data_IF_627782792539
#
_entry.id   IF_627782792539
#
_cell.length_a   1.000
_cell.length_b   1.000
_cell.length_c   1.000
_cell.angle_alpha   90.00
_cell.angle_beta   90.00
_cell.angle_gamma   90.00
#
_symmetry.space_group_name_H-M   'P 1'
#
loop_
_entity.id
_entity.type
_entity.pdbx_description
1 polymer ?
#
# COMPACT_ATOMS: atom_id res chain seq x y z
N UNK A 1 -57.50 13.57 11.86
CA UNK A 1 -56.19 12.15 11.69
C UNK A 1 -55.09 12.71 10.07
N UNK A 2 -54.66 13.68 10.44
CA UNK A 2 -53.52 14.26 9.90
C UNK A 2 -51.94 13.88 10.63
N UNK A 3 -51.56 14.12 11.54
CA UNK A 3 -50.79 13.86 12.18
C UNK A 3 -50.08 12.55 12.38
N UNK A 4 -50.66 11.82 12.87
CA UNK A 4 -50.45 10.10 12.75
C UNK A 4 -49.93 8.83 11.62
N UNK A 5 -50.50 10.07 10.23
CA UNK A 5 -49.40 9.47 9.02
C UNK A 5 -48.31 9.88 8.70
N UNK A 6 -48.17 11.27 9.28
CA UNK A 6 -46.42 11.47 9.34
C UNK A 6 -45.97 10.84 10.20
N UNK A 7 -46.37 10.93 11.18
CA UNK A 7 -44.95 10.01 12.42
C UNK A 7 -44.99 8.03 11.98
N UNK A 8 -45.89 8.01 11.22
CA UNK A 8 -46.04 6.55 10.84
C UNK A 8 -44.69 6.52 9.39
N UNK A 9 -44.60 7.71 8.46
CA UNK A 9 -43.68 8.37 7.40
C UNK A 9 -42.39 8.10 7.46
N UNK A 10 -42.34 8.99 9.52
CA UNK A 10 -41.05 9.35 9.82
C UNK A 10 -40.12 8.23 10.14
N UNK A 11 -41.14 7.12 11.01
CA UNK A 11 -40.69 5.92 11.34
C UNK A 11 -40.37 5.01 10.51
N UNK A 12 -41.15 4.85 9.30
CA UNK A 12 -40.46 3.91 8.36
C UNK A 12 -39.12 4.19 7.88
N UNK A 13 -38.92 5.61 7.37
CA UNK A 13 -37.80 6.47 6.98
C UNK A 13 -36.56 5.97 7.84
N UNK A 14 -37.43 6.36 9.26
CA UNK A 14 -36.12 6.01 10.09
C UNK A 14 -35.42 4.30 10.30
N UNK A 15 -36.77 3.75 10.41
CA UNK A 15 -36.08 1.73 10.26
C UNK A 15 -35.40 1.41 8.18
N UNK A 16 -35.73 2.01 7.77
CA UNK A 16 -35.47 2.06 6.70
C UNK A 16 -33.41 2.53 6.51
N UNK A 17 -33.18 3.59 6.96
CA UNK A 17 -31.93 4.52 7.19
C UNK A 17 -31.04 3.10 8.18
N UNK A 18 -31.89 3.02 9.39
CA UNK A 18 -30.74 2.26 10.35
C UNK A 18 -31.04 0.45 10.33
N UNK A 19 -31.53 -0.03 9.16
CA UNK A 19 -31.37 -1.47 8.77
C UNK A 19 -30.70 -1.33 7.60
N UNK A 20 -29.73 -0.34 6.68
CA UNK A 20 -29.02 -0.25 6.15
C UNK A 20 -27.42 -0.39 6.60
N UNK A 21 -27.72 0.84 8.07
CA UNK A 21 -26.13 0.88 9.07
C UNK A 21 -25.68 -0.64 9.04
N UNK A 22 -26.42 -1.48 9.26
CA UNK A 22 -25.76 -2.45 9.80
C UNK A 22 -25.25 -3.59 9.24
N UNK A 23 -24.92 -3.38 8.02
CA UNK A 23 -23.97 -3.75 6.98
C UNK A 23 -22.75 -2.85 6.65
N UNK A 24 -22.68 -2.19 7.58
CA UNK A 24 -20.81 -1.98 7.81
C UNK A 24 -19.87 -2.87 8.34
N UNK A 25 -19.10 -3.60 7.65
CA UNK A 25 -17.87 -3.85 8.84
C UNK A 25 -17.82 -4.41 9.61
N UNK A 26 -18.18 -6.14 9.60
CA UNK A 26 -17.93 -7.04 9.92
C UNK A 26 -16.31 -7.03 9.38
N UNK A 27 -14.90 -6.83 10.09
CA UNK A 27 -14.01 -6.90 9.89
C UNK A 27 -13.74 -8.39 10.27
N UNK A 28 -14.09 -9.23 9.47
CA UNK A 28 -13.50 -10.52 9.75
C UNK A 28 -12.13 -10.41 9.60
N UNK A 29 -11.29 -10.76 10.98
CA UNK A 29 -9.94 -10.46 11.09
C UNK A 29 -9.00 -11.64 10.15
N UNK A 30 -9.32 -12.45 9.08
CA UNK A 30 -9.24 -13.32 8.46
C UNK A 30 -8.46 -13.03 7.70
N UNK A 31 -6.91 -12.98 8.53
CA UNK A 31 -5.65 -12.67 7.38
C UNK A 31 -5.63 -13.48 6.70
N UNK A 32 -5.24 -13.36 5.32
CA UNK A 32 -4.93 -14.29 4.21
C UNK A 32 -3.67 -14.95 4.19
N UNK A 33 -4.00 -16.39 4.11
CA UNK A 33 -2.93 -17.17 4.06
C UNK A 33 -2.62 -17.89 3.06
N UNK A 34 -0.78 -17.08 2.63
CA UNK A 34 -0.13 -17.00 2.18
C UNK A 34 0.66 -18.66 1.93
N UNK A 35 0.11 -19.66 2.84
CA UNK A 35 1.05 -20.48 2.40
C UNK A 35 0.43 -21.36 0.92
N UNK A 36 -1.00 -20.83 0.93
CA UNK A 36 -1.71 -21.39 -0.01
C UNK A 36 -1.52 -20.42 -1.50
N UNK A 37 -1.06 -19.52 -1.52
CA UNK A 37 -1.17 -18.25 -2.72
C UNK A 37 0.06 -17.90 -3.00
N UNK A 38 0.34 -18.47 -4.80
CA UNK A 38 1.53 -18.41 -5.40
C UNK A 38 1.66 -16.68 -5.85
N UNK A 39 1.96 -16.21 -5.01
CA UNK A 39 2.46 -14.56 -5.19
C UNK A 39 3.55 -14.29 -6.43
N UNK A 40 4.20 -15.00 -6.70
CA UNK A 40 4.69 -14.77 -7.94
C UNK A 40 3.80 -15.12 -9.01
N UNK A 41 3.91 -16.45 -9.42
CA UNK A 41 2.77 -16.65 -10.22
C UNK A 41 1.37 -15.13 -10.69
N UNK A 42 0.66 -14.70 -9.51
CA UNK A 42 -0.50 -13.75 -9.59
C UNK A 42 0.04 -12.94 -9.75
N UNK A 43 1.29 -12.04 -9.55
CA UNK A 43 1.77 -10.90 -10.04
C UNK A 43 2.43 -11.30 -11.51
N UNK A 44 2.99 -12.32 -11.82
CA UNK A 44 3.45 -12.44 -13.35
C UNK A 44 2.23 -12.55 -14.35
N UNK A 45 0.55 -12.74 -13.93
CA UNK A 45 -0.55 -12.52 -14.72
C UNK A 45 -1.13 -11.59 -14.96
N UNK A 46 -0.88 -10.57 -13.53
CA UNK A 46 -1.62 -9.56 -13.82
C UNK A 46 -0.44 -8.73 -14.83
N UNK A 47 0.52 -8.72 -15.14
CA UNK A 47 1.72 -7.97 -15.77
C UNK A 47 1.00 -7.92 -17.40
N UNK A 48 0.28 -9.09 -17.97
CA UNK A 48 -0.29 -9.72 -19.03
C UNK A 48 -1.68 -9.39 -19.29
N UNK A 49 -2.77 -9.42 -18.08
CA UNK A 49 -4.01 -8.79 -17.97
C UNK A 49 -4.41 -8.72 -16.62
N UNK A 50 -5.21 -7.53 -16.56
CA UNK A 50 -4.77 -6.46 -15.17
C UNK A 50 -6.55 -7.02 -14.42
N UNK A 51 -7.42 -7.60 -15.24
CA UNK A 51 -8.11 -8.53 -15.27
C UNK A 51 -8.14 -9.77 -14.03
N UNK A 52 -7.51 -10.90 -14.39
CA UNK A 52 -7.33 -11.59 -14.74
C UNK A 52 -6.99 -12.51 -13.29
N UNK A 53 -6.63 -11.90 -12.17
CA UNK A 53 -5.56 -12.23 -10.96
C UNK A 53 -7.00 -12.11 -10.38
N UNK A 54 -7.26 -13.45 -9.41
CA UNK A 54 -8.10 -13.27 -8.07
C UNK A 54 -7.81 -12.52 -6.66
N UNK A 55 -6.48 -11.79 -6.89
CA UNK A 55 -6.09 -10.45 -6.18
C UNK A 55 -5.40 -9.41 -6.42
N UNK A 56 -5.52 -8.53 -5.48
CA UNK A 56 -4.76 -7.33 -5.81
C UNK A 56 -4.24 -7.17 -5.26
N UNK A 57 -2.81 -6.80 -5.95
CA UNK A 57 -1.78 -6.08 -5.05
C UNK A 57 -1.57 -3.97 -4.97
N UNK A 58 -1.49 -3.82 -4.14
CA UNK A 58 -1.10 -2.72 -3.18
C UNK A 58 0.36 -2.36 -3.15
N UNK A 59 0.45 -1.21 -2.79
CA UNK A 59 2.11 -0.67 -2.09
C UNK A 59 0.98 0.80 -1.60
N UNK A 60 1.68 0.56 -0.12
CA UNK A 60 1.25 1.47 0.58
C UNK A 60 2.21 2.19 1.65
N UNK A 61 2.70 3.53 1.92
CA UNK A 61 3.60 4.34 2.42
C UNK A 61 3.47 5.71 3.06
N UNK A 62 4.20 5.09 4.49
CA UNK A 62 4.34 6.42 5.56
C UNK A 62 5.52 6.77 5.43
N UNK A 63 5.61 8.00 6.29
CA UNK A 63 6.41 8.61 6.41
C UNK A 63 7.25 8.37 7.99
N UNK A 64 8.29 7.95 7.97
CA UNK A 64 8.90 7.71 9.16
C UNK A 64 9.74 9.29 9.31
N UNK A 65 10.54 9.73 8.74
CA UNK A 65 11.07 11.13 8.91
C UNK A 65 11.07 11.94 7.96
N UNK A 66 11.34 13.09 7.91
CA UNK A 66 11.91 14.00 7.46
C UNK A 66 12.70 14.92 7.26
N UNK A 67 13.90 14.23 6.15
CA UNK A 67 14.53 15.73 6.18
C UNK A 67 14.97 16.59 4.88
N UNK A 68 16.04 17.94 5.20
CA UNK A 68 16.15 18.59 4.33
C UNK A 68 16.53 17.50 2.87
N UNK A 69 15.59 17.62 1.87
CA UNK A 69 15.88 17.46 0.46
C UNK A 69 15.11 15.88 -0.21
N UNK A 70 14.82 15.37 1.29
CA UNK A 70 14.67 13.57 1.09
C UNK A 70 13.55 13.47 2.24
N UNK A 71 12.73 12.67 2.24
CA UNK A 71 12.37 11.60 3.13
C UNK A 71 12.12 10.06 3.28
N UNK A 72 12.36 9.92 4.49
CA UNK A 72 12.55 8.72 4.85
C UNK A 72 10.75 7.46 4.88
N UNK A 73 10.50 6.95 4.03
CA UNK A 73 9.55 6.33 4.24
C UNK A 73 9.41 4.93 4.45
N UNK A 74 8.58 4.43 4.97
CA UNK A 74 8.13 3.03 4.96
C UNK A 74 7.52 2.83 3.81
N UNK A 75 7.65 1.68 2.60
CA UNK A 75 7.14 1.05 2.07
C UNK A 75 6.43 -0.18 2.06
N UNK A 76 5.42 -0.43 2.01
CA UNK A 76 4.83 -1.92 2.65
C UNK A 76 3.97 -2.52 1.27
N UNK A 77 4.47 -3.97 0.89
CA UNK A 77 3.39 -4.41 -0.44
C UNK A 77 2.37 -5.38 0.45
N UNK A 78 1.36 -4.92 -0.02
CA UNK A 78 -0.09 -5.83 0.20
C UNK A 78 -0.58 -6.59 -1.09
N UNK A 79 -1.29 -7.84 -0.33
CA UNK A 79 -1.90 -8.77 -0.72
C UNK A 79 -3.07 -8.85 -0.48
N UNK A 80 -4.38 -8.56 -1.30
CA UNK A 80 -6.02 -8.53 -1.18
C UNK A 80 -6.95 -9.96 -1.99
N UNK A 81 -7.25 -10.74 -1.61
CA UNK A 81 -8.02 -11.61 -1.86
C UNK A 81 -9.22 -11.00 -2.37
N UNK A 82 -9.69 -10.61 -4.13
CA UNK A 82 -10.82 -10.08 -4.57
C UNK A 82 -12.41 -10.45 -3.61
N UNK A 83 -12.21 -11.85 -3.78
CA UNK A 83 -13.34 -12.41 -3.49
C UNK A 83 -14.09 -12.17 -1.78
N UNK A 84 -12.75 -12.59 -0.78
CA UNK A 84 -12.97 -11.64 -0.15
C UNK A 84 -12.56 -11.00 0.63
N UNK A 85 -11.98 -9.79 0.80
CA UNK A 85 -11.51 -8.88 1.39
C UNK A 85 -10.30 -9.37 1.94
N UNK A 86 -9.46 -10.75 2.36
CA UNK A 86 -8.85 -10.61 3.23
C UNK A 86 -7.28 -10.35 2.64
N UNK A 87 -6.43 -9.86 3.09
CA UNK A 87 -5.36 -9.52 3.50
C UNK A 87 -4.11 -9.52 3.70
N UNK A 88 -3.10 -9.61 3.37
CA UNK A 88 -2.12 -9.98 4.43
C UNK A 88 -0.67 -9.13 3.49
N UNK A 89 0.66 -8.98 4.49
CA UNK A 89 1.83 -8.23 4.22
C UNK A 89 2.74 -9.52 3.40
N UNK A 90 3.35 -9.09 2.41
CA UNK A 90 3.99 -9.29 1.61
C UNK A 90 5.68 -8.70 1.88
N UNK A 91 5.48 -7.33 1.79
CA UNK A 91 7.01 -6.98 2.27
C UNK A 91 6.83 -5.67 2.90
N UNK A 92 7.48 -5.39 3.71
CA UNK A 92 8.21 -3.81 3.89
C UNK A 92 9.25 -3.71 4.42
N UNK A 93 9.89 -2.16 3.66
CA UNK A 93 10.99 -1.86 3.63
C UNK A 93 11.29 -0.31 3.62
N UNK A 94 12.17 0.24 4.43
CA UNK A 94 12.52 1.71 4.62
C UNK A 94 13.23 1.92 3.19
N UNK A 95 12.60 3.01 2.99
CA UNK A 95 13.64 3.62 1.42
C UNK A 95 13.66 5.29 1.85
N UNK A 96 14.65 5.51 1.24
CA UNK A 96 15.02 7.14 1.05
C UNK A 96 14.96 7.55 -0.50
N UNK A 97 13.41 8.34 -0.09
CA UNK A 97 12.89 9.22 -1.40
C UNK A 97 13.11 10.82 -1.20
N UNK A 98 14.12 10.99 -2.61
CA UNK A 98 14.40 12.48 -2.61
C UNK A 98 13.56 13.37 -3.48
N UNK A 99 12.97 14.64 -2.38
CA UNK A 99 11.73 15.28 -2.71
C UNK A 99 11.69 16.08 -3.96
N UNK A 100 13.18 16.12 -4.97
CA UNK A 100 13.40 16.89 -6.42
C UNK A 100 14.55 15.93 -6.56
N UNK A 101 14.37 16.41 -7.97
CA UNK A 101 15.29 16.18 -8.81
C UNK A 101 16.91 16.63 -8.45
N UNK A 102 18.12 16.14 -8.31
CA UNK A 102 19.05 16.97 -7.64
C UNK A 102 18.97 17.61 -6.23
N UNK A 103 18.10 16.62 -5.21
CA UNK A 103 17.95 16.58 -3.90
C UNK A 103 19.31 15.74 -3.58
N UNK A 104 19.94 16.18 -2.53
CA UNK A 104 20.81 15.65 -2.15
C UNK A 104 20.57 15.35 -0.42
N UNK A 105 20.49 14.30 -0.03
CA UNK A 105 20.21 13.61 0.69
C UNK A 105 21.45 13.92 1.82
N UNK A 106 21.03 15.28 3.08
CA UNK A 106 21.73 15.20 3.50
C UNK A 106 21.15 14.22 4.75
N UNK A 107 21.83 13.07 5.42
CA UNK A 107 22.16 11.97 6.06
C UNK A 107 23.30 12.10 6.91
N UNK A 108 23.43 12.39 8.02
CA UNK A 108 24.37 11.88 9.03
C UNK A 108 24.48 10.77 8.43
N UNK A 109 25.89 10.23 8.06
CA UNK A 109 26.61 9.22 8.04
C UNK A 109 26.84 9.05 9.21
N UNK A 110 25.68 8.05 10.01
CA UNK A 110 26.27 7.02 10.76
C UNK A 110 27.55 6.16 10.26
N UNK A 111 28.63 6.18 10.30
CA UNK A 111 29.93 5.88 9.62
C UNK A 111 29.80 3.96 9.55
N UNK A 112 29.22 3.27 8.89
CA UNK A 112 29.15 2.31 8.68
C UNK A 112 29.60 1.70 7.35
N UNK A 113 30.83 1.43 7.85
CA UNK A 113 32.01 1.19 6.30
C UNK A 113 31.07 -0.23 5.51
N UNK A 114 31.43 -0.55 4.50
CA UNK A 114 30.51 -1.15 3.87
C UNK A 114 28.83 -1.84 3.50
N UNK A 115 27.92 -0.71 3.20
CA UNK A 115 26.74 -0.75 2.95
C UNK A 115 27.09 -0.43 1.65
N UNK A 116 26.58 -1.69 0.21
CA UNK A 116 26.16 -1.28 -1.00
C UNK A 116 24.89 -0.81 -0.79
N UNK A 117 24.64 0.68 -0.91
CA UNK A 117 23.13 1.31 -1.13
C UNK A 117 22.50 0.53 -2.07
N UNK A 118 21.14 -0.08 -2.86
CA UNK A 118 20.83 -0.24 -3.39
C UNK A 118 19.87 0.61 -3.47
N UNK A 119 20.23 1.68 -5.32
CA UNK A 119 19.31 2.84 -5.58
C UNK A 119 18.28 1.67 -7.03
N UNK A 120 17.34 2.63 -6.61
CA UNK A 120 16.31 1.96 -7.71
C UNK A 120 16.04 3.26 -9.07
N UNK A 121 15.88 2.69 -9.70
CA UNK A 121 15.84 3.24 -11.23
C UNK A 121 15.19 4.62 -11.32
N UNK A 122 14.38 5.43 -9.88
CA UNK A 122 14.06 6.38 -9.98
C UNK A 122 14.90 7.05 -9.08
N UNK A 123 15.96 6.93 -8.24
CA UNK A 123 17.03 7.69 -7.92
C UNK A 123 16.70 7.33 -6.27
N UNK A 124 15.42 6.20 -5.42
CA UNK A 124 15.41 6.28 -4.49
C UNK A 124 15.93 5.24 -3.88
N UNK A 125 16.47 5.29 -2.13
CA UNK A 125 17.41 4.43 -1.84
C UNK A 125 17.08 3.58 -0.76
N UNK A 126 17.08 2.07 -1.00
CA UNK A 126 16.77 1.00 0.13
C UNK A 126 17.64 1.86 1.51
N UNK A 127 17.23 2.01 2.74
CA UNK A 127 17.46 2.03 3.84
C UNK A 127 17.98 0.55 4.48
N UNK A 128 18.93 0.27 5.34
CA UNK A 128 19.06 -1.51 5.78
C UNK A 128 18.22 -1.48 6.61
N UNK A 129 17.52 -2.08 6.54
CA UNK A 129 16.23 -3.01 7.16
C UNK A 129 16.33 -3.76 7.54
N UNK A 130 16.20 -4.22 8.71
CA UNK A 130 15.83 -6.12 8.85
C UNK A 130 14.55 -6.01 9.30
N UNK A 131 14.08 -6.85 7.94
CA UNK A 131 12.52 -6.74 8.06
C UNK A 131 11.79 -8.50 7.74
N UNK A 132 11.02 -9.17 8.83
CA UNK A 132 11.11 -10.17 8.73
C UNK A 132 9.97 -10.99 7.75
N UNK A 133 9.62 -9.93 6.53
CA UNK A 133 8.74 -10.22 5.83
C UNK A 133 9.08 -11.48 4.84
N UNK A 134 8.06 -12.01 4.12
CA UNK A 134 7.80 -13.03 3.52
C UNK A 134 8.70 -13.07 2.10
N UNK A 135 8.84 -11.34 1.80
CA UNK A 135 9.34 -10.92 -0.08
C UNK A 135 9.83 -9.94 0.58
N UNK A 136 11.25 -9.90 0.02
CA UNK A 136 12.02 -8.81 -0.48
C UNK A 136 11.26 -7.56 -0.97
N UNK A 137 10.99 -6.27 -0.69
CA UNK A 137 10.55 -5.10 -1.86
C UNK A 137 11.04 -4.87 -2.77
N UNK A 138 12.95 -5.25 -3.19
CA UNK A 138 13.21 -5.29 -4.49
C UNK A 138 13.00 -6.10 -5.32
N UNK A 139 12.46 -7.37 -4.88
CA UNK A 139 12.11 -8.44 -5.89
C UNK A 139 11.15 -8.17 -5.99
N UNK A 140 10.27 -7.60 -5.21
CA UNK A 140 8.25 -7.18 -5.75
C UNK A 140 8.44 -6.21 -6.58
N UNK A 141 9.28 -4.87 -6.51
CA UNK A 141 9.34 -4.04 -7.55
C UNK A 141 10.01 -4.33 -8.91
N UNK A 142 10.41 -5.48 -9.27
CA UNK A 142 10.53 -5.74 -10.32
C UNK A 142 8.95 -6.31 -11.13
N UNK A 143 7.88 -6.39 -10.70
CA UNK A 143 6.69 -6.30 -11.93
C UNK A 143 5.93 -4.62 -11.35
N UNK A 144 5.92 -4.40 -12.79
CA UNK A 144 5.42 -3.22 -13.40
C UNK A 144 4.01 -2.66 -12.38
N UNK A 145 3.49 -3.66 -11.68
CA UNK A 145 2.16 -3.47 -11.22
C UNK A 145 2.43 -2.67 -9.71
N UNK A 146 3.64 -3.32 -9.06
CA UNK A 146 4.07 -2.67 -7.73
C UNK A 146 4.67 -1.71 -7.75
N UNK A 147 5.62 -1.50 -9.05
CA UNK A 147 6.19 -0.32 -9.05
C UNK A 147 5.49 0.88 -9.47
N UNK A 148 4.73 0.94 -9.99
CA UNK A 148 3.51 1.57 -10.20
C UNK A 148 2.78 2.24 -9.33
N UNK A 149 2.24 1.16 -8.33
CA UNK A 149 1.78 0.91 -7.30
C UNK A 149 2.73 2.07 -6.06
N UNK A 150 3.71 1.69 -6.20
CA UNK A 150 4.81 2.37 -5.01
C UNK A 150 4.97 3.67 -5.85
N UNK A 151 5.10 3.93 -6.51
CA UNK A 151 5.46 5.78 -7.10
C UNK A 151 4.62 6.72 -7.37
N UNK A 152 3.23 5.90 -7.17
CA UNK A 152 1.74 6.78 -7.26
C UNK A 152 1.38 6.62 -5.47
N UNK A 153 1.89 6.12 -4.61
CA UNK A 153 1.58 6.07 -3.61
C UNK A 153 2.85 7.27 -2.18
N UNK A 154 3.92 7.31 -3.34
CA UNK A 154 4.69 8.15 -2.96
C UNK A 154 4.55 9.45 -3.40
N UNK A 155 3.93 9.56 -4.24
CA UNK A 155 3.79 10.71 -4.88
C UNK A 155 2.34 11.15 -3.88
N UNK A 156 1.70 10.61 -4.00
CA UNK A 156 0.57 10.87 -3.07
C UNK A 156 1.20 11.48 -1.30
N UNK A 157 1.63 10.51 -1.23
CA UNK A 157 2.27 10.82 0.19
C UNK A 157 3.08 12.47 0.24
N UNK A 158 4.26 12.46 -0.63
CA UNK A 158 5.08 13.19 -0.64
C UNK A 158 4.80 14.49 -1.64
N UNK A 159 3.85 14.70 -1.94
CA UNK A 159 3.61 15.57 -3.06
C UNK A 159 4.30 15.89 -4.39
N UNK A 160 4.57 14.62 -4.80
CA UNK A 160 5.57 14.60 -5.61
C UNK A 160 5.16 14.56 -6.91
N UNK A 161 5.60 14.90 -8.22
CA UNK A 161 4.93 14.91 -9.59
C UNK A 161 5.69 13.82 -10.49
N UNK A 162 6.00 12.51 -10.04
CA UNK A 162 7.06 11.33 -10.81
C UNK A 162 6.27 10.41 -11.93
N UNK A 163 6.70 10.93 -13.26
CA UNK A 163 6.06 10.07 -13.82
C UNK A 163 6.55 8.68 -14.24
N UNK A 164 5.69 7.47 -14.36
CA UNK A 164 6.59 6.22 -14.65
C UNK A 164 6.60 6.13 -15.96
#
# INVERSE_FOLDING_TARGET
MKPLKNFTALAVILIGIFSFSKVENKKTNTTLDLSKVNVTESLSKLQFDSRSSDYLFYVDTDIIKKIRGASTINAKVYIVEKASGKKNLLASENLQVLNYSGAVSVYEHDNIDNYKSIVLSNGDEFLKTNTKAPFSLSNLLKYESIYRSYISSTNDLLDLERSI
#
